data_IF_580030636427
#
_entry.id   IF_580030636427
#
_cell.length_a   1.000
_cell.length_b   1.000
_cell.length_c   1.000
_cell.angle_alpha   90.00
_cell.angle_beta   90.00
_cell.angle_gamma   90.00
#
_symmetry.space_group_name_H-M   'P 1'
#
loop_
_entity.id
_entity.type
_entity.pdbx_description
1 polymer ?
#
# COMPACT_ATOMS: atom_id res chain seq x y z
N UNK A 1 -4.57 -24.52 2.50
CA UNK A 1 -3.56 -24.36 3.46
C UNK A 1 -2.22 -24.12 2.74
N UNK A 2 -1.95 -24.22 1.35
CA UNK A 2 -0.90 -23.74 0.21
C UNK A 2 -1.13 -22.35 0.06
N UNK A 3 -1.98 -21.67 -0.27
CA UNK A 3 -2.31 -20.11 0.06
C UNK A 3 -1.98 -19.33 1.13
N UNK A 4 -2.33 -20.36 2.23
CA UNK A 4 -2.22 -19.14 3.84
C UNK A 4 -0.52 -18.97 4.12
N UNK A 5 0.42 -20.13 3.32
CA UNK A 5 1.34 -20.43 3.57
C UNK A 5 2.51 -19.40 2.76
N UNK A 6 1.70 -19.24 1.71
CA UNK A 6 2.63 -18.57 0.53
C UNK A 6 2.17 -17.05 0.98
N UNK A 7 1.01 -16.86 1.22
CA UNK A 7 0.73 -15.64 1.76
C UNK A 7 1.80 -15.24 3.23
N UNK A 8 2.25 -16.13 4.12
CA UNK A 8 2.90 -15.86 5.69
C UNK A 8 4.66 -15.64 5.20
N UNK A 9 4.74 -16.52 3.82
CA UNK A 9 5.77 -16.39 3.29
C UNK A 9 6.11 -15.05 2.69
N UNK A 10 5.65 -14.32 1.78
CA UNK A 10 5.22 -12.91 1.12
C UNK A 10 5.40 -11.72 2.85
N UNK A 11 4.63 -11.70 3.50
CA UNK A 11 4.82 -11.23 4.80
C UNK A 11 5.96 -11.09 5.58
N UNK A 12 6.86 -12.16 5.43
CA UNK A 12 8.13 -12.47 6.12
C UNK A 12 9.19 -11.75 5.15
N UNK A 13 8.86 -11.79 3.81
CA UNK A 13 9.86 -11.41 2.97
C UNK A 13 9.64 -9.56 2.82
N UNK A 14 8.65 -8.85 2.71
CA UNK A 14 8.03 -7.39 3.10
C UNK A 14 8.54 -6.78 4.41
N UNK A 15 8.36 -7.76 5.25
CA UNK A 15 9.25 -6.91 6.54
C UNK A 15 10.56 -7.41 6.90
N UNK A 16 11.07 -8.63 6.37
CA UNK A 16 12.60 -8.45 5.79
C UNK A 16 13.75 -7.55 5.23
N UNK A 17 12.38 -6.74 4.32
CA UNK A 17 12.23 -5.76 3.51
C UNK A 17 11.96 -4.32 4.09
N UNK A 18 12.58 -4.44 5.33
CA UNK A 18 12.22 -3.15 6.31
C UNK A 18 10.38 -2.38 5.85
N UNK A 19 9.10 -3.29 5.50
CA UNK A 19 8.14 -2.84 5.44
C UNK A 19 7.37 -2.69 6.67
N UNK A 20 7.02 -1.91 7.35
CA UNK A 20 6.24 -1.36 8.43
C UNK A 20 5.00 -0.38 8.60
N UNK A 21 3.99 -1.20 9.39
CA UNK A 21 3.05 0.01 9.71
C UNK A 21 2.67 1.13 8.67
N UNK A 22 3.67 1.95 9.44
CA UNK A 22 4.20 3.56 8.90
C UNK A 22 4.36 3.86 7.73
N UNK A 23 5.31 2.64 6.86
CA UNK A 23 5.36 2.73 5.47
C UNK A 23 4.07 2.66 4.82
N UNK A 24 3.24 1.48 5.52
CA UNK A 24 2.00 1.42 4.51
C UNK A 24 0.98 2.79 4.89
N UNK A 25 0.94 3.07 5.60
CA UNK A 25 -0.24 3.98 6.00
C UNK A 25 0.64 5.65 5.57
N UNK A 26 1.81 6.02 5.40
CA UNK A 26 2.61 6.75 4.74
C UNK A 26 2.12 6.72 3.33
N UNK A 27 2.19 5.93 2.90
CA UNK A 27 1.75 5.43 1.39
C UNK A 27 0.55 5.77 1.16
N UNK A 28 -0.70 4.89 1.81
CA UNK A 28 -2.24 5.72 1.78
C UNK A 28 -2.32 7.24 1.49
N UNK A 29 -1.89 7.89 2.76
CA UNK A 29 -1.58 9.37 3.01
C UNK A 29 -1.60 10.24 2.04
N UNK A 30 -0.14 9.53 1.21
CA UNK A 30 0.77 10.10 -0.05
C UNK A 30 0.00 10.47 -1.28
N UNK A 31 -1.16 8.98 -1.22
CA UNK A 31 -1.60 8.26 -2.27
C UNK A 31 -3.17 9.10 -2.23
N UNK A 32 -3.56 9.99 -1.18
CA UNK A 32 -4.71 10.10 -1.06
C UNK A 32 -5.76 8.95 -0.90
N UNK A 33 -5.78 8.02 -0.80
CA UNK A 33 -6.67 6.91 -0.97
C UNK A 33 -6.87 6.98 0.76
N UNK A 34 -8.40 6.83 0.70
CA UNK A 34 -8.78 6.06 2.28
C UNK A 34 -8.57 4.68 2.73
N UNK A 35 -7.89 4.01 3.42
CA UNK A 35 -8.15 2.60 3.99
C UNK A 35 -9.55 2.09 3.76
N UNK A 36 -10.58 3.08 4.07
CA UNK A 36 -11.55 2.25 4.87
C UNK A 36 -13.18 2.94 3.41
N UNK A 37 -12.12 3.54 2.21
CA UNK A 37 -12.98 3.61 1.14
C UNK A 37 -12.83 2.47 -0.15
N UNK A 38 -14.10 2.42 -0.71
CA UNK A 38 -14.20 1.62 -1.89
C UNK A 38 -13.14 1.74 -3.11
N UNK A 39 -12.38 0.65 -2.87
CA UNK A 39 -11.51 1.03 -4.38
C UNK A 39 -12.30 0.50 -5.69
N UNK A 40 -11.97 1.31 -6.89
CA UNK A 40 -12.24 0.56 -8.37
C UNK A 40 -11.91 -0.44 -8.53
N UNK A 41 -10.35 -0.07 -8.18
CA UNK A 41 -9.36 -0.99 -8.65
C UNK A 41 -8.29 -1.63 -7.51
N UNK A 42 -7.73 -2.66 -7.81
CA UNK A 42 -7.21 -3.49 -7.03
C UNK A 42 -5.67 -2.70 -6.83
N UNK A 43 -5.26 -2.39 -5.58
CA UNK A 43 -3.75 -1.69 -5.36
C UNK A 43 -2.81 -1.77 -6.11
N UNK A 44 -2.54 -3.03 -6.98
CA UNK A 44 -1.27 -3.33 -7.51
C UNK A 44 -1.91 -2.70 -9.01
N UNK A 45 -3.33 -2.03 -9.31
CA UNK A 45 -3.55 -1.86 -11.00
C UNK A 45 -3.57 -0.06 -10.33
N UNK A 46 -3.03 0.11 -9.79
CA UNK A 46 -2.90 2.11 -9.55
C UNK A 46 -2.86 3.33 -10.37
N UNK A 47 -3.39 4.03 -10.97
CA UNK A 47 -2.79 4.31 -12.23
C UNK A 47 -1.98 5.92 -11.89
N UNK A 48 -1.57 5.93 -10.69
CA UNK A 48 -0.99 6.86 -10.34
C UNK A 48 -2.15 8.00 -10.13
N UNK A 49 -1.71 9.79 -10.37
CA UNK A 49 -2.72 10.71 -10.11
C UNK A 49 -4.03 10.71 -10.93
N UNK A 50 -3.95 9.87 -11.98
CA UNK A 50 -5.40 9.69 -12.73
C UNK A 50 -6.40 8.73 -12.33
N UNK A 51 -6.03 8.02 -11.00
CA UNK A 51 -6.23 6.70 -10.40
C UNK A 51 -7.80 7.19 -9.94
N UNK A 52 -9.28 6.77 -10.17
CA UNK A 52 -10.43 7.26 -9.76
C UNK A 52 -10.70 6.66 -7.98
N UNK A 53 -9.81 6.27 -7.73
CA UNK A 53 -9.78 5.68 -6.20
C UNK A 53 -9.12 6.58 -4.94
N UNK A 54 -8.68 7.64 -5.90
CA UNK A 54 -7.88 8.68 -4.94
C UNK A 54 -9.15 9.69 -4.78
N UNK A 55 -8.96 10.64 -3.50
CA UNK A 55 -9.93 11.59 -3.05
C UNK A 55 -8.88 12.99 -3.74
N UNK A 56 -8.29 13.08 -4.08
CA UNK A 56 -7.96 14.33 -5.43
C UNK A 56 -6.17 13.65 -5.68
N UNK A 57 -6.38 14.71 -6.86
CA UNK A 57 -5.20 14.55 -7.81
C UNK A 57 -3.55 15.04 -7.17
N UNK A 58 -3.79 15.70 -6.14
CA UNK A 58 -2.46 16.01 -5.61
C UNK A 58 -1.55 14.76 -4.53
N UNK A 59 -0.50 14.62 -4.90
CA UNK A 59 0.67 14.03 -3.60
C UNK A 59 0.87 14.65 -2.87
N UNK A 60 0.56 13.94 -1.48
CA UNK A 60 0.87 14.97 -0.13
C UNK A 60 2.07 14.67 -0.02
N UNK A 61 2.95 15.55 0.23
CA UNK A 61 4.65 15.98 0.63
C UNK A 61 4.70 14.64 1.46
N UNK A 62 6.15 13.93 1.68
CA UNK A 62 6.50 13.26 2.72
C UNK A 62 6.26 13.32 3.94
N UNK A 63 6.66 14.61 4.69
CA UNK A 63 6.54 15.44 6.26
C UNK A 63 5.15 15.22 6.25
N UNK A 64 4.29 15.81 5.41
CA UNK A 64 2.57 16.13 5.55
C UNK A 64 1.91 14.40 5.72
N UNK A 65 2.37 13.73 4.79
CA UNK A 65 1.81 12.32 5.59
C UNK A 65 2.14 11.82 6.50
N UNK A 66 3.85 12.10 6.68
CA UNK A 66 4.13 11.31 8.23
C UNK A 66 3.34 12.37 9.21
N UNK A 67 3.31 13.39 9.39
CA UNK A 67 2.33 14.07 10.51
C UNK A 67 1.36 13.56 10.26
N UNK A 68 0.68 12.95 9.27
CA UNK A 68 -1.04 12.31 9.46
C UNK A 68 -0.73 11.03 10.28
N UNK A 69 0.13 10.33 9.79
CA UNK A 69 0.67 9.01 10.41
C UNK A 69 0.59 9.10 11.76
N UNK A 70 1.27 10.11 12.15
CA UNK A 70 1.91 10.45 13.30
C UNK A 70 0.35 10.39 14.55
N UNK A 71 -0.68 11.05 13.98
CA UNK A 71 -1.90 10.88 14.88
C UNK A 71 -2.77 9.74 14.62
N UNK A 72 -2.19 8.74 14.01
CA UNK A 72 -2.65 7.14 14.17
C UNK A 72 -1.58 6.36 14.75
N UNK A 73 -0.21 6.17 14.40
CA UNK A 73 0.64 5.66 15.37
C UNK A 73 1.75 6.36 15.66
N UNK A 74 1.96 6.56 17.54
CA UNK A 74 2.07 7.67 17.73
C UNK A 74 3.63 7.72 18.03
N UNK A 75 4.41 6.68 17.42
CA UNK A 75 5.83 6.18 17.31
C UNK A 75 6.21 6.41 16.26
N UNK A 76 5.55 6.84 15.32
CA UNK A 76 6.05 7.04 13.75
C UNK A 76 6.55 8.51 13.57
N UNK A 77 8.16 8.87 14.19
CA UNK A 77 8.87 9.89 14.35
C UNK A 77 10.16 10.09 13.09
N UNK A 78 9.90 8.94 12.33
CA UNK A 78 11.00 9.20 10.91
C UNK A 78 9.92 9.02 9.32
N UNK A 79 10.13 9.70 8.44
CA UNK A 79 9.59 9.38 7.36
C UNK A 79 10.68 7.61 7.28
N UNK A 80 9.42 6.74 6.63
CA UNK A 80 10.10 5.31 6.66
C UNK A 80 9.91 5.30 5.31
N UNK A 81 11.24 4.13 4.82
CA UNK A 81 11.53 4.01 3.61
C UNK A 81 10.55 3.24 3.18
N UNK A 82 9.97 3.66 1.73
CA UNK A 82 8.98 2.99 0.83
C UNK A 82 9.49 2.27 -0.24
N UNK A 83 9.61 0.71 0.19
CA UNK A 83 9.88 0.13 -1.12
C UNK A 83 8.92 0.32 -2.52
N UNK A 84 9.88 0.34 -3.73
CA UNK A 84 9.00 0.44 -4.79
C UNK A 84 7.45 -0.66 -5.07
N UNK A 85 6.22 1.04 -4.85
CA UNK A 85 5.06 -0.07 -4.84
C UNK A 85 4.57 -0.47 -6.00
N UNK A 86 3.58 -1.51 -5.94
CA UNK A 86 3.07 -1.97 -6.74
C UNK A 86 1.93 -0.85 -7.75
N UNK A 87 1.75 -0.56 -9.14
CA UNK A 87 1.18 -0.29 -10.17
C UNK A 87 0.43 -0.67 -11.14
N UNK A 88 -0.39 0.20 -12.19
CA UNK A 88 -0.65 -0.72 -13.13
C UNK A 88 0.72 -0.79 -14.25
N UNK A 89 2.15 0.03 -14.11
CA UNK A 89 3.23 -0.02 -14.39
C UNK A 89 4.11 -0.70 -13.61
N UNK A 90 4.01 -1.26 -12.78
CA UNK A 90 5.02 -2.20 -12.10
C UNK A 90 4.29 -3.20 -11.21
N UNK A 91 3.59 -3.96 -11.94
CA UNK A 91 2.49 -5.17 -11.27
C UNK A 91 3.25 -6.03 -10.35
N UNK A 92 2.86 -6.92 -9.73
CA UNK A 92 3.19 -8.20 -9.04
C UNK A 92 3.58 -9.36 -9.88
N UNK A 93 4.82 -10.10 -9.29
CA UNK A 93 5.06 -11.14 -9.91
C UNK A 93 3.96 -12.11 -10.70
N UNK A 94 3.98 -12.80 -11.77
CA UNK A 94 3.21 -13.47 -12.32
C UNK A 94 2.52 -14.41 -11.11
N UNK A 95 1.22 -14.75 -11.00
CA UNK A 95 0.81 -16.18 -9.66
C UNK A 95 0.84 -15.36 -8.78
N UNK A 96 1.24 -14.01 -7.97
CA UNK A 96 1.15 -13.54 -6.91
C UNK A 96 -0.13 -12.90 -7.38
N UNK A 97 -1.32 -12.33 -8.05
CA UNK A 97 -2.23 -11.79 -8.51
C UNK A 97 -3.03 -13.24 -7.77
N UNK A 98 -3.28 -13.68 -7.79
CA UNK A 98 -4.62 -14.69 -7.66
C UNK A 98 -4.37 -14.40 -5.76
N UNK A 99 -3.14 -14.65 -4.75
CA UNK A 99 -2.85 -14.04 -3.84
C UNK A 99 -3.47 -13.12 -3.61
N UNK A 100 -3.87 -12.02 -4.28
CA UNK A 100 -3.84 -10.74 -3.18
C UNK A 100 -5.38 -10.51 -4.19
N UNK A 101 -6.27 -11.11 -4.67
CA UNK A 101 -7.38 -10.89 -5.12
C UNK A 101 -7.96 -11.89 -4.30
N UNK A 102 -9.42 -11.31 -3.34
CA UNK A 102 -10.21 -12.07 -3.16
C UNK A 102 -11.19 -12.44 -4.13
N UNK A 103 -11.43 -13.96 -3.96
CA UNK A 103 -12.75 -14.13 -5.17
C UNK A 103 -14.21 -13.28 -5.08
N UNK A 104 -14.42 -13.13 -6.10
CA UNK A 104 -15.97 -12.29 -5.76
C UNK A 104 -16.75 -13.52 -5.02
N UNK A 105 -17.63 -13.05 -3.97
CA UNK A 105 -18.72 -13.91 -3.43
C UNK A 105 -19.13 -15.20 -4.11
#
# INVERSE_FOLDING_TARGET
MVQVTEMLQLIKEHKDAGVIGVSVLATMYKRRIMPLQKRCRFGFEYLGSNDPSRLTAEVLPSQAALNRVQRVLLDAHTVPDVPTLFSATNPPKPGHVELYCCPAP
#
